data_IF_220983579886
#
_entry.id   IF_220983579886
#
_cell.length_a   1.000
_cell.length_b   1.000
_cell.length_c   1.000
_cell.angle_alpha   90.00
_cell.angle_beta   90.00
_cell.angle_gamma   90.00
#
_symmetry.space_group_name_H-M   'P 1'
#
loop_
_entity.id
_entity.type
_entity.pdbx_description
1 polymer ?
#
# COMPACT_ATOMS: atom_id res chain seq x y z
N UNK A 1 -8.02 9.71 -11.69
CA UNK A 1 -7.29 9.11 -10.65
C UNK A 1 -7.09 8.54 -11.29
N UNK A 2 -5.37 7.84 -11.84
CA UNK A 2 -5.12 6.59 -12.69
C UNK A 2 -3.38 6.80 -11.83
N UNK A 3 -3.35 5.50 -10.76
CA UNK A 3 -2.14 5.12 -10.02
C UNK A 3 -2.38 3.75 -9.36
N UNK A 4 -3.25 3.25 -9.95
CA UNK A 4 -3.99 1.81 -9.66
C UNK A 4 -3.41 1.12 -10.54
N UNK A 5 -2.23 0.12 -10.24
CA UNK A 5 -1.90 -1.08 -11.75
C UNK A 5 -0.57 -1.17 -12.10
N UNK A 6 0.26 0.21 -11.76
CA UNK A 6 1.85 0.14 -12.51
C UNK A 6 2.63 -1.17 -11.89
N UNK A 7 3.08 -1.93 -12.69
CA UNK A 7 4.12 -3.27 -12.14
C UNK A 7 5.08 -2.26 -11.24
N UNK A 8 5.27 -0.89 -11.42
CA UNK A 8 6.20 -0.32 -10.25
C UNK A 8 5.55 0.73 -9.92
N UNK A 9 5.67 0.93 -8.96
CA UNK A 9 5.24 2.05 -7.90
C UNK A 9 5.71 3.47 -8.43
N UNK A 10 5.36 4.27 -8.88
CA UNK A 10 5.35 5.88 -9.29
C UNK A 10 6.13 6.58 -8.60
N UNK A 11 5.42 6.62 -7.30
CA UNK A 11 5.80 7.23 -5.85
C UNK A 11 7.64 6.83 -5.43
N UNK A 12 7.94 5.50 -5.60
CA UNK A 12 9.05 5.16 -5.48
C UNK A 12 10.62 5.96 -5.92
N UNK A 13 9.71 5.83 -7.91
CA UNK A 13 10.84 6.72 -8.65
C UNK A 13 11.36 8.29 -7.97
N UNK A 14 9.84 8.75 -7.30
CA UNK A 14 10.02 10.32 -7.55
C UNK A 14 10.59 10.41 -6.24
N UNK A 15 10.89 8.97 -5.29
CA UNK A 15 11.06 9.62 -4.10
C UNK A 15 13.34 9.00 -4.36
N UNK A 16 13.06 8.42 -5.37
CA UNK A 16 14.42 7.91 -5.85
C UNK A 16 15.15 8.96 -6.37
N UNK A 17 14.55 9.87 -7.13
CA UNK A 17 15.07 11.28 -8.36
C UNK A 17 15.47 12.44 -7.31
N UNK A 18 14.73 12.52 -6.41
CA UNK A 18 14.86 13.51 -4.39
C UNK A 18 15.71 13.53 -4.11
N UNK A 19 16.29 11.75 -4.24
CA UNK A 19 17.59 11.60 -3.37
C UNK A 19 17.07 11.12 -1.92
N UNK A 20 15.44 11.02 -1.58
CA UNK A 20 14.92 10.52 -0.89
C UNK A 20 15.73 9.12 0.00
N UNK A 21 15.64 8.01 -1.22
CA UNK A 21 16.21 6.94 -0.19
C UNK A 21 17.34 6.87 -0.24
N UNK A 22 18.55 7.25 -0.30
CA UNK A 22 19.57 7.07 0.48
C UNK A 22 19.13 8.05 1.26
N UNK A 23 18.62 8.74 1.82
CA UNK A 23 17.95 9.28 3.13
C UNK A 23 17.13 8.09 4.08
N UNK A 24 16.85 7.59 3.47
CA UNK A 24 15.99 6.39 3.94
C UNK A 24 16.87 5.36 4.71
N UNK A 25 18.06 5.29 3.77
CA UNK A 25 18.95 4.26 3.58
C UNK A 25 20.36 4.71 5.07
N UNK A 26 20.16 5.69 5.29
CA UNK A 26 20.75 6.60 6.22
C UNK A 26 19.81 6.33 7.78
N UNK A 27 18.87 6.76 7.36
CA UNK A 27 17.72 6.91 8.37
C UNK A 27 17.73 5.46 9.50
N UNK A 28 17.92 4.56 8.95
CA UNK A 28 17.65 2.86 9.58
C UNK A 28 18.84 2.81 10.24
N UNK A 29 20.15 3.56 10.09
CA UNK A 29 21.16 3.29 11.29
C UNK A 29 21.45 4.16 11.84
N UNK A 30 19.91 5.25 12.64
CA UNK A 30 20.17 6.23 13.41
C UNK A 30 19.78 5.39 14.60
N UNK A 31 20.24 6.41 15.92
CA UNK A 31 20.46 6.06 17.31
C UNK A 31 19.47 5.75 17.97
N UNK A 32 18.19 6.89 17.38
CA UNK A 32 16.80 7.08 17.64
C UNK A 32 16.10 5.92 17.28
N UNK A 33 15.63 4.89 18.00
CA UNK A 33 14.49 3.36 17.20
C UNK A 33 14.02 3.78 16.89
N UNK A 34 13.11 4.72 16.80
CA UNK A 34 11.70 5.24 16.29
C UNK A 34 12.06 5.68 15.36
N UNK A 35 12.92 6.06 15.07
CA UNK A 35 13.24 6.96 13.65
C UNK A 35 13.76 5.77 12.61
N UNK A 36 14.84 4.76 13.08
CA UNK A 36 14.98 3.62 12.58
C UNK A 36 13.91 2.58 12.05
N UNK A 37 12.97 2.50 13.36
CA UNK A 37 12.10 1.52 12.55
C UNK A 37 11.22 1.80 11.51
N UNK A 38 10.77 3.31 11.73
CA UNK A 38 10.31 3.95 10.65
C UNK A 38 10.26 4.02 8.75
N UNK A 39 12.21 3.95 8.81
CA UNK A 39 12.69 3.96 8.04
C UNK A 39 12.48 2.81 7.04
N UNK A 40 13.42 1.67 8.29
CA UNK A 40 13.56 0.47 7.94
C UNK A 40 11.79 -0.10 7.37
N UNK A 41 10.80 -0.21 7.84
CA UNK A 41 9.25 -0.06 7.52
C UNK A 41 9.11 0.03 6.05
N UNK A 42 9.38 1.98 6.14
CA UNK A 42 9.13 2.29 4.73
C UNK A 42 9.75 1.32 3.51
N UNK A 43 11.23 1.05 3.52
CA UNK A 43 12.20 0.70 3.18
C UNK A 43 11.55 -0.73 2.96
N UNK A 44 11.00 -1.81 4.13
CA UNK A 44 10.88 -3.15 3.63
C UNK A 44 9.67 -3.35 2.88
N UNK A 45 9.06 -2.10 2.61
CA UNK A 45 7.36 -2.62 1.62
C UNK A 45 7.66 -2.06 0.63
N UNK A 46 8.38 -1.15 0.10
CA UNK A 46 8.83 -0.53 -1.12
C UNK A 46 10.07 -0.82 -1.60
N UNK A 47 11.11 -0.62 -1.33
CA UNK A 47 12.58 -0.64 -0.85
C UNK A 47 13.18 -2.15 -0.64
N UNK A 48 13.00 -3.32 -0.32
CA UNK A 48 13.49 -4.29 0.32
C UNK A 48 14.72 -4.69 -0.08
N UNK A 49 15.47 -4.32 -1.17
CA UNK A 49 16.34 -4.24 -1.58
C UNK A 49 17.86 -3.75 -1.02
N UNK A 50 17.23 -2.59 -0.14
CA UNK A 50 17.78 -1.03 0.30
C UNK A 50 17.92 -1.26 2.13
N UNK A 51 16.61 -2.52 2.14
CA UNK A 51 17.26 -2.66 4.00
C UNK A 51 18.08 -3.00 4.25
N UNK A 52 18.82 -2.94 5.53
CA UNK A 52 19.65 -3.29 6.28
C UNK A 52 18.99 -4.62 7.71
N UNK A 53 19.71 -5.57 6.91
CA UNK A 53 18.52 -7.23 7.36
C UNK A 53 19.40 -7.39 8.95
N UNK A 54 20.58 -6.98 8.86
CA UNK A 54 20.96 -7.18 10.23
C UNK A 54 20.72 -6.04 11.34
N UNK A 55 20.48 -4.44 11.04
CA UNK A 55 19.77 -3.98 11.77
C UNK A 55 18.61 -4.06 11.46
N UNK A 56 17.46 -4.96 11.17
CA UNK A 56 15.90 -5.63 11.29
C UNK A 56 16.11 -6.53 12.10
N UNK A 57 17.02 -6.91 11.90
CA UNK A 57 17.13 -8.53 12.91
C UNK A 57 17.44 -7.85 14.52
N UNK A 58 18.10 -7.31 14.67
CA UNK A 58 18.56 -6.76 15.81
C UNK A 58 17.09 -6.07 16.41
N UNK A 59 16.47 -5.82 15.80
CA UNK A 59 15.27 -4.58 16.31
C UNK A 59 14.17 -5.67 16.23
N UNK A 60 14.02 -7.07 15.98
CA UNK A 60 13.19 -8.07 15.97
C UNK A 60 13.32 -9.17 16.74
N UNK A 61 15.04 -9.37 17.38
CA UNK A 61 15.46 -9.92 19.04
C UNK A 61 14.88 -9.04 19.89
N UNK A 62 15.34 -7.46 19.32
CA UNK A 62 15.03 -7.12 20.61
C UNK A 62 13.38 -6.84 21.13
N UNK A 63 12.63 -7.33 20.62
CA UNK A 63 11.02 -7.06 20.04
C UNK A 63 10.54 -5.85 20.23
N UNK A 64 11.64 -5.15 19.53
CA UNK A 64 10.63 -3.56 19.03
C UNK A 64 9.85 -3.84 18.01
N UNK A 65 10.16 -4.82 16.38
CA UNK A 65 9.33 -5.12 15.62
C UNK A 65 9.17 -6.60 15.96
N UNK A 66 7.75 -6.20 15.29
CA UNK A 66 7.17 -7.91 15.34
C UNK A 66 6.93 -8.51 13.98
N UNK A 67 7.58 -8.99 13.40
CA UNK A 67 7.06 -9.88 11.97
C UNK A 67 6.29 -11.12 12.02
N UNK A 68 5.01 -10.22 11.94
CA UNK A 68 3.54 -11.88 11.78
C UNK A 68 4.07 -12.24 10.74
N UNK A 69 4.17 -13.62 10.66
CA UNK A 69 4.47 -14.52 9.42
C UNK A 69 2.98 -14.18 8.59
N UNK A 70 3.07 -13.84 7.22
CA UNK A 70 2.00 -13.72 6.80
C UNK A 70 1.75 -15.60 6.05
N UNK A 71 0.89 -15.70 6.76
CA UNK A 71 0.45 -17.51 5.93
C UNK A 71 0.71 -17.16 4.49
N UNK A 72 1.46 -17.88 3.72
CA UNK A 72 1.43 -17.95 2.35
C UNK A 72 0.67 -18.45 1.93
N UNK A 73 0.42 -17.98 0.65
CA UNK A 73 -0.94 -18.19 -0.37
C UNK A 73 -0.70 -19.25 -1.09
N UNK A 74 -0.40 -20.71 -0.48
CA UNK A 74 0.26 -21.79 -1.65
C UNK A 74 -0.52 -21.68 -3.06
N UNK A 75 0.48 -22.48 -3.70
CA UNK A 75 0.48 -22.95 -5.20
C UNK A 75 -0.79 -23.34 -5.36
N UNK A 76 -2.10 -23.01 -6.40
CA UNK A 76 -2.54 -23.93 -6.87
C UNK A 76 -2.44 -23.53 -8.13
N UNK A 77 -0.89 -24.79 -8.62
CA UNK A 77 -1.15 -25.08 -10.20
C UNK A 77 -2.16 -26.34 -10.13
N UNK A 78 -3.42 -25.44 -11.33
CA UNK A 78 -4.24 -26.02 -12.11
C UNK A 78 -4.77 -25.55 -12.74
N UNK A 79 -3.73 -26.96 -14.03
CA UNK A 79 -4.52 -27.40 -15.22
C UNK A 79 -5.42 -26.45 -16.14
N UNK A 80 -4.71 -25.92 -17.35
CA UNK A 80 -4.83 -25.52 -18.59
C UNK A 80 -6.17 -27.09 -19.05
N UNK A 81 -7.39 -26.33 -18.93
CA UNK A 81 -8.72 -27.42 -20.16
C UNK A 81 -8.74 -26.11 -21.00
N UNK A 82 -8.24 -26.15 -22.32
CA UNK A 82 -9.83 -25.89 -22.96
C UNK A 82 -11.17 -26.82 -23.18
N UNK A 83 -11.91 -25.98 -23.14
CA UNK A 83 -13.47 -26.12 -23.17
C UNK A 83 -14.48 -25.47 -23.85
N UNK A 84 -14.82 -25.81 -25.17
CA UNK A 84 -15.62 -24.99 -25.71
C UNK A 84 -17.04 -25.43 -25.23
N UNK A 85 -17.65 -24.51 -25.75
CA UNK A 85 -19.46 -24.87 -25.57
C UNK A 85 -20.43 -24.93 -24.58
N UNK A 86 -21.42 -24.04 -23.80
CA UNK A 86 -22.63 -24.16 -24.09
C UNK A 86 -23.33 -22.86 -23.52
N UNK A 87 -24.30 -22.15 -24.18
CA UNK A 87 -24.97 -20.95 -24.18
C UNK A 87 -26.24 -21.69 -23.30
N UNK A 88 -26.30 -20.57 -22.22
CA UNK A 88 -28.12 -20.94 -21.74
C UNK A 88 -27.90 -19.48 -20.54
N UNK A 89 -28.90 -18.82 -21.73
CA UNK A 89 -29.84 -17.75 -21.27
C UNK A 89 -30.91 -18.11 -20.03
N UNK A 90 -30.40 -16.82 -19.12
CA UNK A 90 -31.40 -16.88 -17.89
C UNK A 90 -32.01 -15.01 -18.07
N UNK A 91 -33.12 -15.04 -18.22
CA UNK A 91 -33.89 -13.96 -17.87
C UNK A 91 -33.85 -13.62 -16.43
N UNK A 92 -34.42 -11.79 -16.22
CA UNK A 92 -34.90 -11.70 -15.85
C UNK A 92 -34.90 -10.65 -14.16
N UNK A 93 -34.74 -9.43 -14.27
CA UNK A 93 -35.07 -8.85 -13.63
C UNK A 93 -34.76 -8.40 -12.16
N UNK A 94 -34.58 -7.51 -11.81
CA UNK A 94 -34.68 -6.27 -10.50
C UNK A 94 -34.58 -5.27 -10.85
N UNK A 95 -35.35 -4.83 -11.20
CA UNK A 95 -35.54 -2.98 -10.63
C UNK A 95 -35.37 -2.57 -9.14
N UNK A 96 -34.47 -1.63 -8.87
CA UNK A 96 -33.71 -0.74 -7.74
C UNK A 96 -33.22 0.45 -7.59
N UNK A 97 -35.03 1.36 -8.82
CA UNK A 97 -34.35 2.41 -8.39
C UNK A 97 -34.25 3.04 -7.08
N UNK A 98 -33.58 3.89 -6.47
CA UNK A 98 -33.16 3.95 -5.40
C UNK A 98 -32.13 5.46 -5.29
N UNK A 99 -32.45 6.24 -6.17
CA UNK A 99 -32.53 8.28 -6.17
C UNK A 99 -32.10 8.16 -5.01
N UNK A 100 -31.36 8.71 -3.96
CA UNK A 100 -31.43 9.67 -3.37
C UNK A 100 -30.54 11.47 -4.00
N UNK A 101 -31.31 11.96 -4.42
CA UNK A 101 -30.89 13.24 -4.19
C UNK A 101 -30.60 13.37 -2.66
N UNK A 102 -29.16 13.86 -2.71
CA UNK A 102 -28.82 14.82 -1.52
C UNK A 102 -28.37 16.35 -1.84
N UNK A 103 -29.19 16.95 -2.10
CA UNK A 103 -29.19 18.59 -2.51
C UNK A 103 -28.58 19.14 -1.22
N UNK A 104 -27.66 19.99 -1.76
CA UNK A 104 -27.01 21.16 -0.46
C UNK A 104 -26.72 21.13 0.49
N UNK A 105 -25.30 21.07 1.24
CA UNK A 105 -24.83 22.65 0.86
C UNK A 105 -23.34 22.59 1.09
N UNK A 106 -22.66 23.72 0.18
CA UNK A 106 -21.25 24.07 0.43
C UNK A 106 -21.52 25.38 1.59
N UNK A 107 -20.97 25.19 2.89
CA UNK A 107 -20.55 26.23 4.09
C UNK A 107 -18.95 26.73 3.95
N UNK A 108 -18.80 27.55 2.72
CA UNK A 108 -17.97 28.53 2.90
C UNK A 108 -17.86 29.43 3.98
N UNK A 109 -17.31 30.04 4.65
CA UNK A 109 -17.54 31.04 5.86
C UNK A 109 -16.02 31.25 5.99
N UNK A 110 -15.08 32.35 5.43
CA UNK A 110 -13.75 32.62 6.28
C UNK A 110 -14.64 33.56 7.01
N UNK A 111 -14.02 33.46 8.00
CA UNK A 111 -13.87 34.59 9.13
C UNK A 111 -12.07 35.29 9.27
N UNK A 112 -11.69 35.92 9.33
CA UNK A 112 -10.44 36.28 9.72
C UNK A 112 -10.18 36.97 10.98
N UNK A 113 -9.27 37.12 11.71
CA UNK A 113 -8.46 37.89 12.84
C UNK A 113 -8.50 36.80 13.97
N UNK A 114 -8.11 37.04 14.69
CA UNK A 114 -6.96 38.01 15.28
C UNK A 114 -5.68 37.40 16.38
N UNK A 115 -4.39 37.88 16.04
CA UNK A 115 -3.67 37.57 17.25
C UNK A 115 -2.11 37.43 17.13
#
# INVERSE_FOLDING_TARGET
QANEGLPENPYCRLVEQAGGVEKLVELQAHNDVAIAVRALAILATYLPNRVDAQRLEALVEAGVIQVVPQPGGGEDDRATNAGDNSGSESDSHSDGEGERDVDGQPQADGEEEEG
#
